data_IF_472499987654
#
_entry.id   IF_472499987654
#
_cell.length_a   1.000
_cell.length_b   1.000
_cell.length_c   1.000
_cell.angle_alpha   90.00
_cell.angle_beta   90.00
_cell.angle_gamma   90.00
#
_symmetry.space_group_name_H-M   'P 1'
#
loop_
_entity.id
_entity.type
_entity.pdbx_description
1 polymer ?
#
# COMPACT_ATOMS: atom_id res chain seq x y z
N UNK A 1 14.43 -8.51 9.99
CA UNK A 1 13.12 -7.08 8.59
C UNK A 1 12.02 -7.72 8.71
N UNK A 2 10.98 -6.46 8.52
CA UNK A 2 9.56 -6.44 8.86
C UNK A 2 9.43 -6.52 7.23
N UNK A 3 8.06 -7.00 7.16
CA UNK A 3 7.13 -6.60 5.53
C UNK A 3 7.17 -5.25 5.68
N UNK A 4 6.66 -4.59 6.43
CA UNK A 4 6.43 -2.82 6.25
C UNK A 4 8.02 -1.89 6.14
N UNK A 5 8.87 -2.44 7.06
CA UNK A 5 10.13 -1.93 6.96
C UNK A 5 10.82 -2.29 5.15
N UNK A 6 10.78 -3.94 4.83
CA UNK A 6 10.86 -4.37 3.71
C UNK A 6 10.24 -2.99 2.28
N UNK A 7 8.72 -2.95 2.52
CA UNK A 7 7.96 -1.80 1.75
C UNK A 7 8.45 -0.86 1.98
N UNK A 8 8.73 0.02 3.05
CA UNK A 8 9.31 1.26 3.19
C UNK A 8 11.21 1.72 2.37
N UNK A 9 11.59 0.64 2.39
CA UNK A 9 12.89 0.06 1.61
C UNK A 9 13.02 0.16 0.54
N UNK A 10 11.75 -0.71 -0.13
CA UNK A 10 11.43 -1.09 -1.79
C UNK A 10 11.40 0.41 -2.46
N UNK A 11 9.90 0.65 -1.93
CA UNK A 11 9.31 2.34 -2.58
C UNK A 11 10.42 3.61 -2.80
N UNK A 12 11.08 3.44 -1.82
CA UNK A 12 12.63 4.60 -1.48
C UNK A 12 12.97 4.27 -2.54
N UNK A 13 13.70 3.53 -3.06
CA UNK A 13 14.57 2.30 -3.76
C UNK A 13 13.94 2.84 -5.46
N UNK A 14 12.61 2.53 -5.26
CA UNK A 14 11.90 2.52 -6.71
C UNK A 14 11.67 4.16 -6.98
N UNK A 15 11.85 4.67 -6.16
CA UNK A 15 11.73 6.57 -6.37
C UNK A 15 12.72 6.99 -6.87
N UNK A 16 14.19 6.88 -6.65
CA UNK A 16 15.13 7.17 -6.80
C UNK A 16 15.21 7.30 -8.96
N UNK A 17 14.60 6.46 -9.34
CA UNK A 17 14.81 6.34 -10.62
C UNK A 17 13.51 6.75 -11.36
N UNK A 18 12.57 7.11 -10.50
CA UNK A 18 10.99 7.33 -11.02
C UNK A 18 10.29 8.17 -10.39
N UNK A 19 10.66 9.68 -11.05
CA UNK A 19 10.14 11.01 -10.26
C UNK A 19 8.57 11.12 -9.88
N UNK A 20 7.64 10.29 -10.87
CA UNK A 20 6.39 10.35 -10.60
C UNK A 20 5.90 9.46 -9.53
N UNK A 21 6.62 8.61 -8.78
CA UNK A 21 6.83 7.98 -7.74
C UNK A 21 5.98 9.52 -6.16
N UNK A 22 4.63 9.22 -5.92
CA UNK A 22 4.45 9.58 -4.83
C UNK A 22 4.15 8.74 -3.74
N UNK A 23 4.41 9.10 -2.14
CA UNK A 23 3.61 8.66 -1.19
C UNK A 23 2.85 9.16 0.13
N UNK A 24 1.90 8.39 0.06
CA UNK A 24 0.77 8.82 0.75
C UNK A 24 0.43 8.17 1.86
N UNK A 25 0.19 8.56 3.13
CA UNK A 25 0.09 8.00 4.24
C UNK A 25 -1.51 8.70 4.97
N UNK A 26 -1.92 8.63 6.01
CA UNK A 26 -2.88 8.62 6.99
C UNK A 26 -2.27 8.44 8.27
N UNK A 27 -1.83 9.68 8.91
CA UNK A 27 -0.78 9.73 9.93
C UNK A 27 -0.20 8.61 10.72
N UNK A 28 0.19 7.72 9.98
CA UNK A 28 1.13 6.46 9.36
C UNK A 28 2.37 6.65 9.64
N UNK A 29 3.39 7.48 9.20
CA UNK A 29 4.53 7.49 8.59
C UNK A 29 5.62 6.49 9.41
N UNK A 30 5.65 6.22 10.16
CA UNK A 30 6.05 5.43 11.02
C UNK A 30 6.01 4.32 11.11
N UNK A 31 4.53 3.86 11.23
CA UNK A 31 3.89 2.53 11.00
C UNK A 31 4.16 1.82 10.30
N UNK A 32 3.93 2.55 9.00
CA UNK A 32 3.96 1.93 7.43
C UNK A 32 5.35 2.00 6.94
N UNK A 33 6.33 2.53 7.63
CA UNK A 33 7.65 3.31 7.04
C UNK A 33 8.01 3.48 5.71
N UNK A 34 7.14 4.83 5.71
CA UNK A 34 7.33 5.56 4.75
C UNK A 34 7.93 7.09 5.06
N UNK A 35 8.16 6.68 6.76
CA UNK A 35 9.40 7.89 6.99
C UNK A 35 10.59 7.85 6.34
N UNK A 36 11.34 6.64 5.58
CA UNK A 36 12.13 6.27 5.15
C UNK A 36 12.24 7.05 3.79
N UNK A 37 10.72 7.18 3.20
CA UNK A 37 10.69 7.62 1.46
C UNK A 37 10.75 9.24 2.08
N UNK A 38 9.71 9.89 3.23
CA UNK A 38 9.52 11.00 3.37
C UNK A 38 11.06 11.81 3.29
N UNK A 39 12.05 10.89 4.29
CA UNK A 39 13.49 11.60 4.54
C UNK A 39 14.55 11.47 3.23
N UNK A 40 14.02 10.81 2.07
CA UNK A 40 14.83 10.62 1.04
C UNK A 40 13.94 11.55 0.00
N UNK A 41 12.73 11.99 0.06
CA UNK A 41 11.94 12.14 -0.64
C UNK A 41 10.91 13.61 -0.50
N UNK A 42 11.10 14.24 0.44
CA UNK A 42 10.21 14.95 1.61
C UNK A 42 9.30 16.13 0.58
N UNK A 43 9.42 16.34 -1.09
CA UNK A 43 8.48 16.95 -1.64
C UNK A 43 7.50 16.02 -2.52
N UNK A 44 7.62 14.70 -2.26
CA UNK A 44 6.89 13.72 -2.43
C UNK A 44 6.08 12.93 -1.79
N UNK A 45 6.18 13.45 -0.39
CA UNK A 45 5.68 12.85 0.13
C UNK A 45 4.77 13.44 1.24
N UNK A 46 3.58 12.73 1.47
CA UNK A 46 2.30 13.55 1.89
C UNK A 46 1.64 12.67 2.98
N UNK A 47 1.67 13.24 4.33
CA UNK A 47 1.02 12.93 5.28
C UNK A 47 -0.71 13.48 5.12
N UNK A 48 -1.77 13.10 5.11
CA UNK A 48 -2.86 13.96 5.32
C UNK A 48 -3.82 13.93 6.61
N UNK A 49 -2.66 13.39 7.60
CA UNK A 49 -3.70 12.94 9.17
C UNK A 49 -4.47 12.06 9.23
N UNK A 50 -5.67 11.93 10.00
CA UNK A 50 -6.26 11.02 9.88
C UNK A 50 -7.28 11.69 9.45
N UNK A 51 -7.63 11.25 8.11
CA UNK A 51 -8.26 11.13 6.82
C UNK A 51 -8.64 10.55 5.66
N UNK A 52 -8.50 9.24 5.91
CA UNK A 52 -8.38 8.16 4.77
C UNK A 52 -9.30 8.36 3.28
N UNK A 53 -10.47 8.55 3.51
CA UNK A 53 -10.86 9.22 2.29
C UNK A 53 -9.97 10.38 1.72
N UNK A 54 -10.00 11.61 1.99
CA UNK A 54 -9.06 12.48 1.23
C UNK A 54 -7.88 11.51 0.95
N UNK A 55 -7.37 11.26 1.52
CA UNK A 55 -6.17 10.30 1.41
C UNK A 55 -6.13 9.61 0.04
N UNK A 56 -7.11 9.02 -0.47
CA UNK A 56 -7.60 8.83 -1.78
C UNK A 56 -8.02 9.03 -2.78
N UNK A 57 -9.22 10.45 -2.25
CA UNK A 57 -9.13 11.34 -3.19
C UNK A 57 -8.14 12.08 -3.96
N UNK A 58 -7.32 12.30 -2.77
CA UNK A 58 -5.91 12.93 -3.25
C UNK A 58 -4.41 12.07 -4.12
N UNK A 59 -4.71 10.98 -3.63
CA UNK A 59 -4.26 9.92 -4.58
C UNK A 59 -4.69 10.03 -6.19
N UNK A 60 -5.66 9.58 -5.98
CA UNK A 60 -6.67 9.54 -7.39
C UNK A 60 -6.57 11.04 -8.28
N UNK A 61 -6.41 12.08 -7.79
CA UNK A 61 -5.96 13.26 -8.44
C UNK A 61 -4.86 13.42 -9.20
N UNK A 62 -3.89 12.86 -8.43
CA UNK A 62 -1.96 12.79 -8.66
C UNK A 62 -2.32 11.42 -9.57
N UNK A 63 -3.06 10.65 -9.39
CA UNK A 63 -3.05 9.68 -10.73
C UNK A 63 -3.42 9.81 -12.14
N UNK A 64 -4.34 10.77 -11.93
CA UNK A 64 -5.51 11.65 -12.76
C UNK A 64 -4.49 12.87 -13.66
N UNK A 65 -3.42 12.87 -12.81
CA UNK A 65 -2.26 14.10 -13.26
C UNK A 65 -0.67 12.90 -13.65
N UNK A 66 -1.29 11.64 -14.18
CA UNK A 66 -0.12 11.21 -14.75
C UNK A 66 1.13 10.63 -13.45
N UNK A 67 1.06 10.98 -11.95
CA UNK A 67 1.97 10.60 -11.08
C UNK A 67 1.72 8.97 -10.80
N UNK A 68 2.39 8.70 -10.07
CA UNK A 68 2.56 7.06 -9.53
C UNK A 68 2.40 6.86 -8.55
N UNK A 69 1.02 7.23 -7.49
CA UNK A 69 0.50 7.43 -5.86
C UNK A 69 0.57 6.04 -5.79
N UNK A 70 1.55 6.00 -4.40
CA UNK A 70 1.28 4.93 -3.68
C UNK A 70 0.69 5.29 -2.24
N UNK A 71 -0.07 4.55 -1.67
CA UNK A 71 -1.18 4.83 -0.59
C UNK A 71 -0.73 4.02 0.29
N UNK A 72 -0.14 4.16 1.55
CA UNK A 72 0.24 3.02 2.63
C UNK A 72 -0.41 3.39 3.84
N UNK A 73 -1.57 2.34 4.04
CA UNK A 73 -2.15 2.38 5.37
C UNK A 73 -3.04 0.89 6.29
N UNK A 74 -2.89 0.59 7.55
CA UNK A 74 -3.32 -0.30 8.08
C UNK A 74 -4.81 -0.59 7.53
N UNK A 75 -4.80 -1.90 7.16
CA UNK A 75 -6.06 -2.62 6.61
C UNK A 75 -7.14 -2.32 7.22
N UNK A 76 -7.43 -2.31 8.67
CA UNK A 76 -8.33 -1.89 9.79
C UNK A 76 -8.67 -0.23 8.64
N UNK A 77 -7.86 0.14 9.10
CA UNK A 77 -7.60 1.69 8.44
C UNK A 77 -8.64 2.29 6.83
N UNK A 78 -8.33 1.28 6.08
CA UNK A 78 -8.60 1.42 4.66
C UNK A 78 -10.22 1.17 4.00
N UNK A 79 -10.84 0.63 5.15
CA UNK A 79 -12.13 0.64 4.87
C UNK A 79 -13.09 2.27 5.60
N UNK A 80 -12.46 3.07 6.22
CA UNK A 80 -13.05 3.79 6.01
C UNK A 80 -13.03 5.19 4.72
N UNK A 81 -12.22 4.63 3.49
CA UNK A 81 -11.86 4.90 2.15
C UNK A 81 -12.52 4.01 1.20
N UNK A 82 -13.58 3.00 1.38
CA UNK A 82 -14.39 2.10 1.01
C UNK A 82 -14.92 2.73 -0.33
N UNK A 83 -15.96 3.87 -0.20
CA UNK A 83 -16.43 4.92 -1.43
C UNK A 83 -15.72 4.93 -2.21
N UNK A 84 -14.50 5.99 -1.61
CA UNK A 84 -13.62 6.69 -2.20
C UNK A 84 -12.89 5.41 -3.11
N UNK A 85 -12.17 4.25 -2.60
CA UNK A 85 -11.36 3.51 -3.41
C UNK A 85 -11.91 2.84 -4.63
N UNK A 86 -13.35 3.03 -4.62
CA UNK A 86 -14.13 2.07 -5.37
C UNK A 86 -14.71 3.42 -6.57
N UNK A 87 -15.05 4.36 -5.82
CA UNK A 87 -15.57 5.81 -6.67
C UNK A 87 -14.89 6.42 -7.97
N UNK A 88 -13.36 6.77 -7.33
CA UNK A 88 -12.53 7.61 -7.16
C UNK A 88 -11.29 6.70 -7.93
N UNK A 89 -11.28 5.61 -7.86
CA UNK A 89 -9.74 4.97 -8.47
C UNK A 89 -10.39 3.66 -9.15
N UNK A 90 -11.20 3.11 -8.53
CA UNK A 90 -11.40 1.57 -9.02
C UNK A 90 -12.39 1.53 -10.31
N UNK A 91 -13.13 2.14 -10.67
CA UNK A 91 -14.59 2.92 -11.61
C UNK A 91 -13.38 3.52 -12.43
N UNK A 92 -12.50 4.34 -12.08
CA UNK A 92 -11.60 5.29 -13.12
C UNK A 92 -10.78 4.53 -13.97
N UNK A 93 -10.34 3.25 -12.98
CA UNK A 93 -9.50 2.36 -13.63
C UNK A 93 -7.55 2.88 -13.58
N UNK A 94 -7.46 3.97 -12.34
CA UNK A 94 -6.45 4.64 -11.67
C UNK A 94 -5.00 3.74 -11.22
N UNK A 95 -3.95 4.47 -11.68
CA UNK A 95 -2.82 3.44 -11.84
C UNK A 95 -2.84 4.07 -10.26
N UNK A 96 -3.57 3.54 -9.55
CA UNK A 96 -3.16 3.66 -7.71
C UNK A 96 -2.49 2.32 -6.97
N UNK A 97 -1.22 2.42 -6.44
CA UNK A 97 -0.65 1.07 -5.61
C UNK A 97 -1.41 1.51 -4.33
N UNK A 98 -2.19 0.82 -3.61
CA UNK A 98 -2.45 0.70 -2.50
C UNK A 98 -1.44 -0.70 -1.34
N UNK A 99 -0.74 -0.05 -0.52
CA UNK A 99 -0.02 -1.08 0.51
C UNK A 99 -0.78 -1.01 1.64
N UNK A 100 -1.28 -2.31 1.67
CA UNK A 100 -2.50 -2.64 2.72
C UNK A 100 -1.41 -3.36 4.25
N UNK A 101 -0.86 -2.94 5.00
CA UNK A 101 -0.20 -2.94 6.03
C UNK A 101 -1.18 -3.64 6.98
N UNK A 102 -0.42 -4.55 7.88
CA UNK A 102 -1.62 -5.17 8.99
C UNK A 102 -2.61 -5.99 8.46
N UNK A 103 -2.89 -6.54 7.26
CA UNK A 103 -3.72 -7.41 6.87
C UNK A 103 -3.59 -8.65 7.17
N UNK A 104 -4.78 -9.54 7.54
CA UNK A 104 -5.03 -10.54 8.41
C UNK A 104 -4.99 -10.41 9.85
N UNK A 105 -4.65 -11.41 10.60
CA UNK A 105 -4.42 -10.75 12.06
C UNK A 105 -3.52 -10.49 12.88
N UNK A 106 -3.30 -9.55 13.23
CA UNK A 106 -2.75 -8.85 13.63
C UNK A 106 -1.80 -8.88 15.57
N UNK A 107 -2.45 -9.70 16.12
CA UNK A 107 -2.44 -10.09 18.27
C UNK A 107 -2.62 -8.57 18.40
N UNK A 108 -1.42 -8.30 18.38
CA UNK A 108 -0.73 -7.32 19.44
C UNK A 108 -1.65 -6.26 19.17
N UNK A 109 -1.98 -5.80 18.41
CA UNK A 109 -2.55 -4.44 17.93
C UNK A 109 -4.10 -4.39 18.80
N UNK A 110 -4.70 -5.02 18.93
CA UNK A 110 -5.93 -5.51 19.47
C UNK A 110 -7.47 -5.58 18.68
N UNK A 111 -8.33 -5.67 18.77
CA UNK A 111 -9.52 -6.20 18.38
C UNK A 111 -9.97 -5.91 17.48
N UNK A 112 -9.53 -4.00 17.63
CA UNK A 112 -10.24 -2.91 16.43
C UNK A 112 -9.25 -3.14 15.28
N UNK A 113 -7.69 -3.52 15.27
CA UNK A 113 -7.02 -3.33 14.59
C UNK A 113 -6.77 -4.85 13.53
N UNK A 114 -7.69 -5.41 13.62
CA UNK A 114 -7.56 -6.98 12.87
C UNK A 114 -7.99 -6.39 11.15
N UNK A 115 -7.44 -6.52 10.16
CA UNK A 115 -6.67 -6.39 9.04
C UNK A 115 -7.52 -8.15 8.24
N UNK A 116 -9.15 -8.55 8.90
CA UNK A 116 -9.44 -9.73 8.14
C UNK A 116 -10.57 -9.67 7.06
N UNK A 117 -11.26 -8.38 7.30
CA UNK A 117 -12.13 -7.91 5.85
C UNK A 117 -11.90 -7.26 4.73
N UNK A 118 -10.33 -7.44 4.63
CA UNK A 118 -9.96 -6.38 3.53
C UNK A 118 -10.01 -7.27 2.24
N UNK A 119 -10.32 -8.64 2.10
CA UNK A 119 -9.95 -9.32 0.62
C UNK A 119 -11.76 -9.30 0.56
N UNK A 120 -12.56 -9.54 1.40
CA UNK A 120 -13.72 -9.93 0.92
C UNK A 120 -14.72 -8.70 0.14
N UNK A 121 -14.27 -7.43 0.24
CA UNK A 121 -14.52 -5.86 -0.10
C UNK A 121 -13.73 -5.49 -1.40
N UNK A 122 -12.75 -5.87 -1.14
CA UNK A 122 -11.64 -5.27 -2.25
C UNK A 122 -11.78 -6.08 -3.18
N UNK A 123 -11.60 -7.47 -3.51
CA UNK A 123 -11.92 -7.91 -4.42
C UNK A 123 -13.22 -8.19 -5.50
N UNK A 124 -13.78 -7.09 -4.83
CA UNK A 124 -15.01 -6.96 -5.59
C UNK A 124 -14.92 -6.17 -6.15
N UNK A 125 -14.27 -4.82 -6.60
CA UNK A 125 -13.72 -3.98 -6.93
C UNK A 125 -13.59 -4.24 -8.27
N UNK A 126 -14.61 -3.10 -9.30
CA UNK A 126 -13.69 -3.31 -10.84
C UNK A 126 -12.49 -3.03 -11.24
N UNK A 127 -11.72 -3.19 -12.36
CA UNK A 127 -9.98 -2.92 -12.35
C UNK A 127 -9.23 -3.30 -11.32
N UNK A 128 -9.87 -3.83 -10.25
CA UNK A 128 -8.46 -4.06 -8.92
C UNK A 128 -7.81 -5.64 -9.26
N UNK A 129 -6.54 -5.16 -8.87
CA UNK A 129 -5.46 -6.30 -8.96
C UNK A 129 -5.09 -6.22 -7.24
N UNK A 130 -5.10 -7.70 -6.73
CA UNK A 130 -5.59 -8.06 -5.48
C UNK A 130 -4.22 -9.04 -5.31
N UNK A 131 -3.10 -8.96 -4.62
CA UNK A 131 -1.84 -9.19 -4.21
C UNK A 131 -1.43 -9.33 -3.29
N UNK A 132 -0.95 -10.35 -2.66
CA UNK A 132 -0.21 -10.74 -1.21
C UNK A 132 1.41 -11.83 -1.81
N UNK A 133 2.42 -10.73 -0.97
CA UNK A 133 3.69 -11.09 -0.80
C UNK A 133 3.89 -12.46 -0.29
N UNK A 134 4.37 -13.54 -0.57
CA UNK A 134 4.97 -14.62 0.20
C UNK A 134 6.32 -14.00 1.02
N UNK A 135 7.26 -13.38 0.45
CA UNK A 135 8.91 -12.94 1.38
C UNK A 135 8.71 -11.80 0.81
N UNK A 136 10.16 -10.75 0.89
CA UNK A 136 10.83 -9.71 0.65
C UNK A 136 11.35 -9.62 -1.05
N UNK A 137 11.70 -10.88 -2.26
CA UNK A 137 11.95 -10.39 -3.04
C UNK A 137 10.23 -10.36 -3.65
N UNK A 138 9.34 -11.49 -3.45
CA UNK A 138 8.28 -11.29 -4.29
C UNK A 138 7.35 -9.47 -4.11
N UNK A 139 7.59 -9.02 -2.92
CA UNK A 139 7.15 -7.78 -2.03
C UNK A 139 7.92 -6.84 -3.03
N UNK A 140 9.12 -7.03 -2.98
CA UNK A 140 9.80 -6.06 -4.08
C UNK A 140 9.49 -5.95 -5.46
N UNK A 141 9.17 -7.26 -6.14
CA UNK A 141 8.34 -7.73 -7.43
C UNK A 141 7.42 -7.42 -7.60
N UNK A 142 6.05 -7.73 -6.76
CA UNK A 142 5.14 -7.08 -6.89
C UNK A 142 4.99 -5.54 -7.08
N UNK A 143 5.93 -5.04 -6.02
CA UNK A 143 5.83 -3.10 -6.16
C UNK A 143 6.16 -2.67 -7.48
N UNK A 144 7.20 -3.65 -8.13
CA UNK A 144 7.97 -3.02 -9.05
C UNK A 144 6.73 -3.73 -10.62
N UNK A 145 6.11 -4.66 -10.52
CA UNK A 145 4.63 -4.52 -11.21
C UNK A 145 3.55 -3.66 -10.86
N UNK A 146 3.42 -3.79 -10.02
CA UNK A 146 2.18 -2.23 -9.35
C UNK A 146 2.28 -1.41 -10.13
N UNK A 147 3.69 -0.96 -9.98
CA UNK A 147 4.00 0.80 -10.12
C UNK A 147 4.14 0.89 -11.93
N UNK A 148 4.18 -0.48 -12.90
CA UNK A 148 4.17 -0.38 -14.03
C UNK A 148 3.21 -0.55 -15.30
N UNK A 149 2.26 -1.02 -14.29
CA UNK A 149 0.63 -1.37 -14.78
C UNK A 149 -0.53 -0.25 -14.86
N UNK A 150 -0.94 -0.45 -15.67
CA UNK A 150 -2.55 1.07 -15.83
C UNK A 150 -3.32 0.68 -14.99
N UNK A 151 -3.49 0.67 -13.81
CA UNK A 151 -4.80 0.61 -13.46
C UNK A 151 -4.31 -0.35 -11.61
N UNK A 152 -5.66 0.12 -11.16
CA UNK A 152 -5.40 -0.20 -9.62
C UNK A 152 -4.76 -1.29 -8.88
N UNK A 153 -4.02 -1.09 -7.95
CA UNK A 153 -3.84 -2.71 -7.66
C UNK A 153 -3.03 -2.20 -5.68
N UNK A 154 -3.74 -3.53 -5.49
CA UNK A 154 -3.50 -3.56 -3.54
C UNK A 154 -2.41 -5.09 -3.52
N UNK A 155 -1.65 -4.25 -2.58
CA UNK A 155 -1.03 -5.54 -2.03
C UNK A 155 -0.86 -5.61 -0.70
N UNK A 156 -1.26 -6.17 -0.36
CA UNK A 156 -1.61 -6.52 1.17
C UNK A 156 -0.34 -7.57 1.77
N UNK A 157 -0.46 -7.34 3.05
CA UNK A 157 0.74 -7.87 3.92
C UNK A 157 0.62 -7.37 5.54
N UNK A 158 1.05 -8.92 5.74
CA UNK A 158 0.84 -8.74 7.88
C UNK A 158 1.96 -7.89 8.54
N UNK A 159 1.55 -7.63 9.84
CA UNK A 159 2.07 -7.24 10.57
C UNK A 159 3.38 -8.71 10.66
N UNK A 160 4.51 -8.29 11.05
CA UNK A 160 5.55 -9.32 11.44
C UNK A 160 6.72 -8.98 10.29
N UNK A 161 7.74 -10.47 10.67
CA UNK A 161 9.17 -10.50 10.16
C UNK A 161 8.60 -11.34 8.91
N UNK A 162 9.49 -10.79 7.80
CA UNK A 162 9.98 -11.49 6.42
C UNK A 162 10.08 -12.80 6.67
N UNK A 163 9.51 -14.06 5.96
CA UNK A 163 9.95 -15.20 6.22
C UNK A 163 11.83 -15.03 5.11
N UNK A 164 12.51 -16.07 5.96
CA UNK A 164 13.79 -16.23 5.20
C UNK A 164 13.24 -17.19 3.92
N UNK A 165 13.89 -16.49 2.90
CA UNK A 165 13.76 -16.90 1.34
C UNK A 165 13.51 -18.51 1.45
N UNK A 166 14.13 -19.19 2.38
CA UNK A 166 14.59 -20.79 2.51
C UNK A 166 13.73 -21.34 3.77
N UNK A 167 12.71 -20.43 4.13
CA UNK A 167 11.60 -21.36 4.41
C UNK A 167 10.44 -21.50 4.00
N UNK A 168 10.35 -21.00 3.15
CA UNK A 168 9.17 -20.94 2.20
C UNK A 168 8.91 -22.72 1.40
N UNK A 169 9.71 -23.48 1.85
CA UNK A 169 9.37 -24.83 1.12
C UNK A 169 7.97 -25.29 1.71
N UNK A 170 6.93 -25.60 0.62
CA UNK A 170 5.41 -25.94 1.08
C UNK A 170 6.08 -27.44 0.38
N UNK A 171 6.06 -28.73 1.29
CA UNK A 171 5.97 -29.44 1.45
C UNK A 171 4.70 -30.42 0.91
#
# INVERSE_FOLDING_TARGET
ITYSETFGRCVTALAADAPAITAITAAMPGGTRLDIFRESFPRRFFDVGIAEGHMVAFAAGLAAAGMRPVVAVYSTFMQRAADQIMHDVAIAGLPVVFCVDRAGVVGADGVTHQGVFDIAWMRSLPNMTLCQPKDDDDLNALLKEALARNGPTIIRYPRGAVPASDDCRCD
#
